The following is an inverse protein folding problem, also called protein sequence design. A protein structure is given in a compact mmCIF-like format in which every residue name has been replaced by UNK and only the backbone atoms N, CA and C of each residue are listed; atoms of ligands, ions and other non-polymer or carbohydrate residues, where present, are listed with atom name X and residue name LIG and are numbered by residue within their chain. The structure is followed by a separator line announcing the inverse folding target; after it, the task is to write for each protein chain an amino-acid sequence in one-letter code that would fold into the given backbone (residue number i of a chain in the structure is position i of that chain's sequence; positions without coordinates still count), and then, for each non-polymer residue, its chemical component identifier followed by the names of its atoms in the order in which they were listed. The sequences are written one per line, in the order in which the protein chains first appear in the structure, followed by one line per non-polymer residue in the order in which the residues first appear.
data_IF_604668513415
#
_entry.id   IF_604668513415
#
_cell.length_a   1.000
_cell.length_b   1.000
_cell.length_c   1.000
_cell.angle_alpha   90.00
_cell.angle_beta   90.00
_cell.angle_gamma   90.00
#
_symmetry.space_group_name_H-M   'P 1'
#
loop_
_entity.id
_entity.type
_entity.pdbx_description
1 polymer ?
#
# COMPACT_ATOMS: atom_id res chain seq x y z
N UNK A 1 8.57 -17.99 16.77
CA UNK A 1 7.06 -16.32 16.02
C UNK A 1 6.07 -17.62 15.88
N UNK A 2 5.24 -17.06 16.02
CA UNK A 2 3.80 -17.95 15.68
C UNK A 2 3.59 -17.76 13.84
N UNK A 3 2.97 -18.37 12.79
CA UNK A 3 2.29 -17.62 11.63
C UNK A 3 1.49 -16.46 11.38
N UNK A 4 1.28 -16.42 12.43
CA UNK A 4 0.00 -15.07 12.25
C UNK A 4 1.22 -13.66 12.75
N UNK A 5 2.00 -14.01 13.62
CA UNK A 5 3.13 -12.68 13.93
C UNK A 5 4.04 -12.52 12.95
N UNK A 6 4.70 -13.35 12.23
CA UNK A 6 5.31 -13.42 11.21
C UNK A 6 4.35 -13.10 9.96
N UNK A 7 3.33 -13.03 9.76
CA UNK A 7 2.29 -12.32 9.04
C UNK A 7 2.66 -10.82 8.73
N UNK A 8 2.09 -10.78 10.41
CA UNK A 8 1.96 -9.25 10.95
C UNK A 8 3.06 -8.23 10.66
N UNK A 9 4.10 -9.18 10.74
CA UNK A 9 5.44 -8.38 11.15
C UNK A 9 5.65 -7.51 9.77
N UNK A 10 5.86 -8.71 8.29
CA UNK A 10 5.89 -9.05 6.94
C UNK A 10 4.73 -7.49 6.50
N UNK A 11 3.47 -7.57 6.74
CA UNK A 11 2.74 -6.30 6.77
C UNK A 11 3.15 -4.93 6.86
N UNK A 12 3.41 -4.73 8.24
CA UNK A 12 3.89 -3.87 8.95
C UNK A 12 5.42 -3.07 8.09
N UNK A 13 6.10 -4.05 8.21
CA UNK A 13 7.39 -3.51 7.12
C UNK A 13 7.00 -2.96 5.72
N UNK A 14 6.25 -3.76 4.80
CA UNK A 14 5.77 -3.18 3.78
C UNK A 14 4.99 -1.91 3.74
N UNK A 15 3.95 -1.97 4.93
CA UNK A 15 3.39 -0.94 5.25
C UNK A 15 3.88 0.70 5.01
N UNK A 16 5.05 0.31 6.35
CA UNK A 16 5.93 1.27 6.60
C UNK A 16 6.80 1.82 5.33
N UNK A 17 7.37 0.61 4.27
CA UNK A 17 7.99 1.09 3.40
C UNK A 17 7.37 1.49 1.96
N UNK A 18 5.90 1.52 2.27
CA UNK A 18 4.74 2.50 1.27
C UNK A 18 4.68 3.63 1.87
N UNK A 19 4.73 3.97 2.78
CA UNK A 19 4.67 5.47 3.61
C UNK A 19 6.10 6.32 3.03
N UNK A 20 7.29 5.62 3.01
CA UNK A 20 8.56 5.88 2.77
C UNK A 20 8.10 6.39 1.13
N UNK A 21 7.74 5.26 0.62
CA UNK A 21 7.87 5.75 -0.83
C UNK A 21 6.66 6.64 -1.90
N UNK A 22 5.48 6.50 -0.53
CA UNK A 22 4.41 7.80 -1.09
C UNK A 22 5.03 9.22 -0.65
N UNK A 23 5.77 9.18 0.53
CA UNK A 23 6.55 10.70 0.18
C UNK A 23 7.34 10.93 -0.53
N UNK A 24 8.61 9.88 -1.27
CA UNK A 24 9.19 10.44 -2.31
C UNK A 24 8.46 10.55 -3.23
N UNK A 25 7.27 10.15 -4.05
CA UNK A 25 6.41 10.24 -5.03
C UNK A 25 5.73 11.76 -4.68
N UNK A 26 5.41 11.62 -3.84
CA UNK A 26 4.58 13.17 -3.10
C UNK A 26 5.69 14.08 -3.95
N UNK A 27 7.42 14.38 -2.88
CA UNK A 27 8.32 15.01 -3.55
C UNK A 27 8.63 15.12 -5.02
N UNK A 28 8.65 14.64 -5.76
CA UNK A 28 8.67 14.61 -7.35
C UNK A 28 7.22 14.79 -7.80
N UNK A 29 6.61 15.16 -7.43
CA UNK A 29 5.02 15.15 -8.20
C UNK A 29 5.03 16.90 -7.65
N UNK A 30 5.71 17.15 -6.91
CA UNK A 30 5.38 18.61 -6.26
C UNK A 30 6.11 19.42 -7.39
N UNK A 31 7.18 18.78 -8.15
CA UNK A 31 7.87 19.48 -8.97
C UNK A 31 6.82 19.90 -10.38
N UNK A 32 6.08 18.68 -10.21
CA UNK A 32 5.38 18.68 -11.67
C UNK A 32 4.20 20.15 -11.96
N UNK A 33 3.74 19.90 -13.20
CA UNK A 33 2.40 21.23 -13.50
C UNK A 33 1.09 20.62 -12.52
N UNK A 34 0.72 21.78 -12.31
CA UNK A 34 -0.62 21.63 -11.48
C UNK A 34 -1.83 20.98 -11.71
N UNK A 35 -1.89 20.41 -12.73
CA UNK A 35 -2.81 19.49 -13.51
C UNK A 35 -2.24 17.88 -13.23
N UNK A 36 -1.42 17.59 -13.14
CA UNK A 36 -0.64 16.27 -13.16
C UNK A 36 -0.73 16.34 -11.73
N UNK A 37 0.05 16.72 -10.83
CA UNK A 37 -0.11 17.17 -9.67
C UNK A 37 -1.49 16.69 -8.97
N UNK A 38 -2.58 17.42 -9.16
CA UNK A 38 -3.87 17.04 -8.58
C UNK A 38 -4.12 15.74 -9.03
N UNK A 39 -4.03 15.28 -10.59
CA UNK A 39 -4.48 13.88 -10.90
C UNK A 39 -3.03 12.59 -9.77
N UNK A 40 -2.23 12.94 -9.43
CA UNK A 40 -1.64 12.23 -8.45
C UNK A 40 -1.70 12.43 -7.17
N UNK A 41 -2.12 13.32 -6.78
CA UNK A 41 -2.81 13.85 -5.02
C UNK A 41 -4.08 13.04 -4.89
N UNK A 42 -4.75 13.03 -6.01
CA UNK A 42 -6.36 11.92 -5.54
C UNK A 42 -5.54 10.44 -5.99
N UNK A 43 -4.66 9.55 -6.96
CA UNK A 43 -4.07 8.38 -6.50
C UNK A 43 -3.15 7.97 -5.47
N UNK A 44 -2.01 9.41 -4.48
CA UNK A 44 -2.15 9.08 -3.76
C UNK A 44 -2.69 8.76 -2.40
N UNK A 45 -4.13 9.46 -2.42
CA UNK A 45 -5.59 9.24 -1.60
C UNK A 45 -5.70 8.28 -1.60
N UNK A 46 -6.05 7.37 -2.78
CA UNK A 46 -6.59 6.07 -2.94
C UNK A 46 -5.62 5.03 -2.25
N UNK A 47 -4.21 5.38 -2.71
CA UNK A 47 -3.19 4.89 -1.87
C UNK A 47 -3.12 4.94 -0.01
N UNK A 48 -3.20 5.98 0.40
CA UNK A 48 -3.57 5.55 1.55
C UNK A 48 -4.58 4.88 2.34
N UNK A 49 -6.03 5.13 1.22
CA UNK A 49 -7.40 4.34 1.77
C UNK A 49 -6.90 2.69 1.71
N UNK A 50 -6.21 2.28 0.75
CA UNK A 50 -5.94 1.20 0.29
C UNK A 50 -4.90 0.60 1.85
N UNK A 51 -3.89 1.02 1.98
CA UNK A 51 -3.24 1.15 3.27
C UNK A 51 -3.69 1.06 4.51
N UNK A 52 -4.95 1.95 4.93
CA UNK A 52 -5.63 1.82 5.95
C UNK A 52 -6.24 0.25 6.02
N UNK A 53 -7.13 -0.36 4.79
CA UNK A 53 -8.03 -1.15 4.84
C UNK A 53 -7.02 -2.83 5.40
N UNK A 54 -6.02 -2.19 4.60
CA UNK A 54 -4.53 -3.66 4.99
C UNK A 54 -4.53 -3.23 6.41
N UNK A 55 -4.37 -2.69 7.35
CA UNK A 55 -4.20 -2.33 8.66
C UNK A 55 -5.42 -3.15 9.29
N UNK A 56 -6.52 -2.30 8.59
CA UNK A 56 -7.78 -3.20 9.44
C UNK A 56 -8.03 -4.47 9.23
N UNK A 57 -7.44 -5.19 7.79
CA UNK A 57 -7.60 -6.27 7.79
C UNK A 57 -6.40 -7.12 8.32
N UNK A 58 -5.36 -6.77 8.92
CA UNK A 58 -4.25 -6.93 9.99
C UNK A 58 -4.79 -7.00 11.16
N UNK A 59 -5.74 -6.47 11.35
CA UNK A 59 -6.03 -6.12 13.29
C UNK A 59 -7.22 -7.39 13.02
N UNK A 60 -7.55 -7.89 12.62
CA UNK A 60 -9.03 -8.83 12.40
C UNK A 60 -8.22 -10.11 12.03
N UNK A 61 -6.69 -10.50 10.85
CA UNK A 61 -5.96 -10.92 11.34
C UNK A 61 -5.95 -11.84 12.74
N UNK A 62 -5.38 -10.81 13.46
CA UNK A 62 -4.71 -11.25 14.29
C UNK A 62 -6.23 -11.42 15.73
N UNK A 63 -6.80 -11.39 15.54
CA UNK A 63 -8.20 -11.30 16.36
C UNK A 63 -9.11 -12.92 16.04
N UNK A 64 -8.42 -13.67 14.60
CA UNK A 64 -9.73 -14.54 14.04
C UNK A 64 -8.52 -15.95 14.31
N UNK A 65 -9.96 -17.03 15.07
CA UNK A 65 -9.20 -18.32 15.40
C UNK A 65 -8.33 -19.21 13.58
N UNK A 66 -7.72 -19.98 14.28
CA UNK A 66 -6.67 -20.52 13.10
C UNK A 66 -7.81 -21.00 12.20
N UNK A 67 -8.82 -21.72 11.93
CA UNK A 67 -10.25 -22.30 11.28
C UNK A 67 -10.08 -21.86 9.72
N UNK A 68 -9.97 -20.27 10.21
CA UNK A 68 -10.55 -19.24 9.03
C UNK A 68 -9.27 -18.22 8.90
N UNK A 69 -8.13 -18.29 9.57
CA UNK A 69 -7.05 -17.46 9.38
C UNK A 69 -6.67 -17.41 7.96
N UNK A 70 -6.49 -18.52 7.53
CA UNK A 70 -5.90 -18.76 5.91
C UNK A 70 -6.83 -17.82 4.96
N UNK A 71 -8.24 -18.53 4.68
CA UNK A 71 -8.85 -17.53 3.83
C UNK A 71 -8.93 -15.90 4.37
N UNK A 72 -8.62 -15.30 5.28
CA UNK A 72 -8.07 -13.65 5.60
C UNK A 72 -6.71 -13.80 4.97
N UNK A 73 -6.16 -14.56 5.18
CA UNK A 73 -4.36 -14.03 4.85
C UNK A 73 -4.72 -13.84 2.73
N UNK A 74 -5.51 -14.89 2.26
CA UNK A 74 -5.68 -14.44 0.85
C UNK A 74 -6.32 -13.03 0.96
N UNK A 75 -7.19 -12.67 1.41
CA UNK A 75 -7.79 -11.64 1.09
C UNK A 75 -6.81 -10.23 1.52
N UNK A 76 -6.01 -10.60 2.39
CA UNK A 76 -4.83 -9.30 2.92
C UNK A 76 -3.91 -9.71 1.79
N UNK A 77 -3.57 -10.61 1.33
CA UNK A 77 -2.66 -10.46 -0.08
C UNK A 77 -2.87 -10.02 -1.21
N UNK A 78 -4.52 -10.23 -1.76
CA UNK A 78 -4.62 -9.63 -2.86
C UNK A 78 -4.70 -8.08 -2.53
N UNK A 79 -5.10 -7.95 -1.26
CA UNK A 79 -5.33 -6.05 -1.00
C UNK A 79 -3.73 -5.65 -1.34
N UNK A 80 -2.63 -6.18 -0.16
CA UNK A 80 -1.37 -6.07 -0.65
C UNK A 80 -0.45 -6.28 -2.37
N UNK A 81 -1.28 -6.56 -2.97
CA UNK A 81 -0.79 -7.48 -4.22
C UNK A 81 -1.37 -5.96 -5.19
N UNK A 82 -2.68 -5.69 -4.99
CA UNK A 82 -3.45 -4.17 -5.36
C UNK A 82 -2.69 -3.12 -4.91
N UNK A 83 -2.04 -2.84 -3.78
CA UNK A 83 -1.52 -1.60 -3.37
C UNK A 83 -0.18 -1.85 -4.38
N UNK A 84 0.81 -2.87 -4.08
CA UNK A 84 1.90 -2.71 -5.17
C UNK A 84 1.98 -2.26 -6.12
N UNK A 85 0.69 -2.82 -7.16
CA UNK A 85 0.21 -2.71 -8.60
C UNK A 85 0.33 -1.15 -8.93
N UNK A 86 -0.60 -1.10 -7.53
CA UNK A 86 -0.49 1.32 -8.10
C UNK A 86 0.82 2.01 -7.78
N UNK A 87 1.28 1.48 -6.86
CA UNK A 87 2.54 2.20 -6.54
C UNK A 87 3.43 1.92 -7.86
N UNK A 88 3.85 0.35 -8.52
CA UNK A 88 4.37 0.54 -9.69
C UNK A 88 3.92 1.60 -10.79
N UNK A 89 2.42 1.27 -10.98
CA UNK A 89 2.11 2.22 -11.90
C UNK A 89 2.06 3.34 -12.18
N UNK A 90 1.90 4.36 -10.65
CA UNK A 90 1.97 5.48 -10.13
C UNK A 90 3.76 6.09 -10.37
N UNK A 91 4.91 4.85 -10.01
CA UNK A 91 6.06 5.27 -10.08
C UNK A 91 6.47 5.53 -11.53
N UNK A 92 6.00 4.63 -12.59
CA UNK A 92 6.08 4.23 -13.81
C UNK A 92 5.93 6.05 -14.08
N UNK A 93 4.33 6.02 -13.80
CA UNK A 93 4.00 7.70 -14.83
C UNK A 93 4.52 8.69 -14.17
N UNK A 94 5.44 8.94 -13.41
CA UNK A 94 6.48 10.02 -12.64
C UNK A 94 7.88 10.00 -13.94
N UNK A 95 8.11 8.66 -13.76
CA UNK A 95 9.32 8.43 -14.62
C UNK A 95 9.13 8.39 -15.98
N UNK A 96 7.96 8.64 -16.61
CA UNK A 96 8.23 8.83 -17.78
C UNK A 96 7.88 10.49 -18.14
N UNK A 97 7.51 10.85 -17.34
CA UNK A 97 6.96 12.44 -17.52
C UNK A 97 8.41 13.50 -17.10
N UNK A 98 9.45 13.25 -16.15
CA UNK A 98 10.55 13.49 -16.02
C UNK A 98 11.43 13.85 -17.41
N UNK A 99 10.92 13.31 -18.07
CA UNK A 99 12.10 13.40 -19.59
C UNK A 99 11.43 14.01 -21.07
#
# INVERSE_FOLDING_TARGET
MTKKHDYRDKLEKELKAWDAQSDKLKAQVDELSADIRKQYYKKLDELENRKSDIREQLTDLMKTGEDNWEKLVDKAEKSRQDVADMFSNLADKVRHREK
#
